data_IF_516509343635
#
_entry.id   IF_516509343635
#
_cell.length_a   1.000
_cell.length_b   1.000
_cell.length_c   1.000
_cell.angle_alpha   90.00
_cell.angle_beta   90.00
_cell.angle_gamma   90.00
#
_symmetry.space_group_name_H-M   'P 1'
#
loop_
_entity.id
_entity.type
_entity.pdbx_description
1 polymer ?
#
# COMPACT_ATOMS: atom_id res chain seq x y z
N UNK A 1 26.90 14.35 18.13
CA UNK A 1 27.00 13.39 18.51
C UNK A 1 25.98 13.17 19.70
N UNK A 2 24.56 12.49 19.57
CA UNK A 2 23.76 12.34 20.73
C UNK A 2 24.13 10.83 21.14
N UNK A 3 25.03 10.78 22.38
CA UNK A 3 24.63 9.70 23.21
C UNK A 3 23.73 9.23 23.25
N UNK A 4 23.11 8.12 23.14
CA UNK A 4 21.52 7.44 23.31
C UNK A 4 21.50 7.63 25.03
N UNK A 5 20.13 9.16 25.45
CA UNK A 5 19.70 9.21 26.32
C UNK A 5 19.37 7.50 27.58
N UNK A 6 19.20 6.20 26.58
CA UNK A 6 18.46 5.05 27.62
C UNK A 6 20.07 4.81 28.44
N UNK A 7 21.14 5.35 27.81
CA UNK A 7 22.61 4.87 28.26
C UNK A 7 22.76 5.47 29.80
N UNK A 8 22.66 6.85 29.47
CA UNK A 8 22.69 7.72 30.53
C UNK A 8 21.35 7.49 31.85
N UNK A 9 20.39 6.78 31.38
CA UNK A 9 19.30 6.07 32.20
C UNK A 9 19.66 4.88 33.13
N UNK A 10 20.95 4.20 32.02
CA UNK A 10 20.74 2.76 32.56
C UNK A 10 22.35 2.95 33.79
N UNK A 11 23.18 4.26 33.41
CA UNK A 11 23.75 4.78 34.26
C UNK A 11 23.22 5.05 35.46
N UNK A 12 22.27 5.73 35.64
CA UNK A 12 21.39 6.17 36.77
C UNK A 12 20.94 5.37 37.84
N UNK A 13 20.36 4.17 36.90
CA UNK A 13 19.91 3.06 37.90
C UNK A 13 20.80 2.21 38.39
N UNK A 14 21.10 1.55 39.48
CA UNK A 14 22.35 0.44 39.96
C UNK A 14 21.98 -0.74 39.51
N UNK A 15 22.02 -1.16 37.93
CA UNK A 15 22.14 -2.48 37.27
C UNK A 15 22.28 -2.97 37.37
N UNK A 16 22.57 -4.45 37.34
CA UNK A 16 23.38 -5.84 38.20
C UNK A 16 24.42 -5.45 37.11
N UNK A 17 25.72 -6.26 36.91
CA UNK A 17 26.91 -6.07 35.84
C UNK A 17 26.19 -7.23 34.25
N UNK A 18 26.03 -8.14 35.07
CA UNK A 18 25.06 -9.06 34.20
C UNK A 18 24.39 -8.41 32.86
N UNK A 19 23.58 -6.95 33.24
CA UNK A 19 22.34 -6.17 32.68
C UNK A 19 23.36 -5.57 32.56
N UNK A 20 24.04 -4.36 32.53
CA UNK A 20 24.81 -3.04 32.04
C UNK A 20 25.77 -3.71 31.25
N UNK A 21 26.64 -4.45 31.41
CA UNK A 21 27.34 -5.12 30.62
C UNK A 21 26.79 -5.64 28.73
N UNK A 22 25.93 -5.89 29.22
CA UNK A 22 24.84 -6.46 27.70
C UNK A 22 24.03 -5.11 27.21
N UNK A 23 24.09 -3.70 27.63
CA UNK A 23 23.79 -2.75 27.20
C UNK A 23 24.70 -2.43 26.39
N UNK A 24 24.33 -2.25 24.64
CA UNK A 24 24.70 -1.69 24.32
C UNK A 24 24.98 0.10 23.85
N UNK A 25 25.80 0.62 23.07
CA UNK A 25 25.86 2.05 22.86
C UNK A 25 24.62 3.05 21.75
N UNK A 26 23.86 1.54 21.12
CA UNK A 26 22.68 1.87 20.23
C UNK A 26 21.56 0.98 21.09
N UNK A 27 20.45 1.87 20.30
CA UNK A 27 19.03 1.14 20.76
C UNK A 27 18.87 -0.09 20.37
N UNK A 28 19.28 -0.56 19.23
CA UNK A 28 18.96 -1.94 18.55
C UNK A 28 17.83 -2.00 18.47
N UNK A 29 17.65 -3.41 18.58
CA UNK A 29 16.25 -4.12 18.20
C UNK A 29 15.36 -4.05 19.99
N UNK A 30 13.82 -4.17 20.15
CA UNK A 30 13.80 -4.59 21.24
C UNK A 30 13.80 -6.12 22.35
N UNK A 31 14.15 -5.96 23.48
CA UNK A 31 14.74 -7.11 24.10
C UNK A 31 14.32 -7.05 25.48
N UNK A 32 14.75 -8.40 26.26
CA UNK A 32 14.90 -8.30 27.82
C UNK A 32 16.41 -8.36 27.73
N UNK A 33 16.13 -7.96 29.19
CA UNK A 33 17.77 -8.63 29.90
C UNK A 33 17.45 -8.83 31.09
N UNK A 34 18.32 -10.07 31.40
CA UNK A 34 18.25 -10.05 32.65
C UNK A 34 19.19 -10.50 33.55
N UNK A 35 19.37 -10.48 34.57
CA UNK A 35 20.55 -11.18 35.86
C UNK A 35 20.47 -10.55 37.20
N UNK A 36 20.94 -11.87 37.95
CA UNK A 36 20.89 -11.40 39.22
C UNK A 36 19.10 -11.51 39.95
N UNK A 37 18.52 -11.76 39.54
CA UNK A 37 16.72 -11.94 39.56
C UNK A 37 15.83 -10.60 38.99
N UNK A 38 17.19 -9.92 38.21
CA UNK A 38 16.30 -8.71 37.36
C UNK A 38 16.14 -8.43 35.92
N UNK A 39 15.36 -7.92 36.00
CA UNK A 39 14.47 -7.85 34.89
C UNK A 39 14.58 -6.16 34.59
N UNK A 40 15.34 -5.89 32.99
CA UNK A 40 15.28 -5.34 32.08
C UNK A 40 14.85 -5.15 30.48
N UNK A 41 13.59 -4.16 30.46
CA UNK A 41 12.91 -4.43 29.17
C UNK A 41 13.33 -3.01 28.68
N UNK A 42 13.76 -3.39 27.52
CA UNK A 42 14.47 -2.20 26.57
C UNK A 42 13.23 -2.37 25.19
N UNK A 43 12.09 -1.72 25.67
CA UNK A 43 11.14 -1.37 24.24
C UNK A 43 11.21 -0.01 23.31
N UNK A 44 10.48 -0.21 22.39
CA UNK A 44 10.93 1.25 21.59
C UNK A 44 9.26 2.01 21.56
N UNK A 45 9.54 3.40 21.67
CA UNK A 45 8.61 4.36 21.69
C UNK A 45 7.46 4.28 20.15
N UNK A 46 5.80 4.40 20.24
CA UNK A 46 5.49 4.18 18.95
C UNK A 46 6.63 5.25 17.80
N UNK A 47 6.41 4.29 16.86
CA UNK A 47 6.66 4.83 15.57
C UNK A 47 6.21 6.37 15.00
N UNK A 48 6.70 7.27 14.74
CA UNK A 48 6.28 8.58 14.21
C UNK A 48 6.76 8.01 12.58
N UNK A 49 5.81 8.71 11.89
CA UNK A 49 5.59 8.77 10.47
C UNK A 49 6.60 9.66 10.48
N UNK A 50 7.75 9.17 8.88
CA UNK A 50 9.24 9.65 9.22
C UNK A 50 10.48 9.79 9.95
N UNK A 51 10.41 9.34 10.75
CA UNK A 51 11.62 9.15 11.71
C UNK A 51 11.73 7.60 11.55
N UNK A 52 13.51 7.63 11.78
CA UNK A 52 13.82 6.13 11.38
C UNK A 52 14.40 5.62 12.66
N UNK A 53 15.07 6.87 13.23
CA UNK A 53 15.33 6.44 14.67
C UNK A 53 14.03 6.66 15.85
N UNK A 54 14.27 5.04 16.22
CA UNK A 54 13.25 4.97 17.20
C UNK A 54 13.74 5.42 18.92
N UNK A 55 13.17 6.04 19.86
CA UNK A 55 13.26 6.05 20.78
C UNK A 55 13.21 5.10 21.80
N UNK A 56 14.24 4.21 22.41
CA UNK A 56 14.35 3.26 23.64
C UNK A 56 13.48 3.94 24.66
N UNK A 57 12.99 3.05 25.13
CA UNK A 57 12.32 2.72 26.75
C UNK A 57 12.34 1.99 27.61
N UNK A 58 13.21 2.32 28.60
CA UNK A 58 13.76 1.36 29.67
C UNK A 58 12.41 1.19 30.66
N UNK A 59 12.20 -0.11 31.06
CA UNK A 59 11.29 -0.28 32.32
C UNK A 59 12.77 -1.59 33.19
N UNK A 60 12.61 -1.22 34.44
CA UNK A 60 13.82 -2.09 35.14
C UNK A 60 12.89 -2.78 36.27
N UNK A 61 12.61 -3.81 36.65
CA UNK A 61 12.42 -4.35 37.35
C UNK A 61 13.02 -4.93 38.72
N UNK A 62 13.44 -4.91 39.83
CA UNK A 62 14.65 -5.21 40.41
C UNK A 62 14.01 -6.79 41.05
N UNK A 63 15.50 -7.26 41.82
CA UNK A 63 15.01 -8.42 42.26
C UNK A 63 13.88 -8.88 43.24
N UNK A 64 13.42 -7.37 44.18
CA UNK A 64 12.31 -7.68 45.12
C UNK A 64 11.01 -7.79 44.47
N UNK A 65 11.14 -7.48 42.68
CA UNK A 65 9.86 -7.43 42.50
C UNK A 65 9.24 -5.78 42.15
N UNK A 66 9.91 -4.40 42.71
CA UNK A 66 9.80 -3.10 42.49
C UNK A 66 10.14 -2.96 41.32
N UNK A 67 8.93 -2.00 40.46
CA UNK A 67 9.36 -1.62 39.34
C UNK A 67 9.92 -0.14 39.15
N UNK A 68 11.20 -0.16 38.20
CA UNK A 68 11.68 1.39 38.05
C UNK A 68 11.24 1.79 36.23
N UNK A 69 10.79 3.40 36.54
CA UNK A 69 10.43 3.81 35.13
C UNK A 69 11.29 5.03 34.87
N UNK A 70 11.62 4.84 32.82
CA UNK A 70 12.17 6.19 32.71
C UNK A 70 11.50 7.37 33.31
N UNK A 71 12.20 8.46 33.20
CA UNK A 71 10.92 9.38 33.08
C UNK A 71 10.90 10.19 32.18
N UNK A 72 9.87 10.21 31.37
CA UNK A 72 9.26 11.10 29.94
C UNK A 72 8.51 12.92 30.60
N UNK A 73 9.31 13.72 30.00
CA UNK A 73 8.88 14.85 30.42
C UNK A 73 8.16 15.34 32.08
N UNK A 74 9.18 14.77 32.83
CA UNK A 74 9.68 14.75 34.06
C UNK A 74 8.46 13.90 35.40
N UNK A 75 7.93 13.02 34.10
CA UNK A 75 6.66 12.08 34.74
C UNK A 75 7.71 10.28 34.43
N UNK A 76 6.80 9.51 36.07
CA UNK A 76 7.57 8.25 34.91
C UNK A 76 6.73 7.84 34.00
N UNK A 77 6.95 6.84 32.97
CA UNK A 77 6.10 6.23 31.96
C UNK A 77 6.26 4.99 32.26
N UNK A 78 4.73 4.32 32.97
CA UNK A 78 4.55 2.97 33.23
C UNK A 78 4.40 1.93 32.03
N UNK A 79 4.76 0.55 32.67
CA UNK A 79 4.44 -0.13 31.10
C UNK A 79 3.04 0.01 30.81
N UNK A 80 1.93 0.15 31.23
CA UNK A 80 0.94 0.41 31.16
C UNK A 80 0.10 1.45 29.84
N UNK A 81 1.09 2.58 30.38
CA UNK A 81 1.36 4.01 29.60
C UNK A 81 1.29 3.59 28.74
N UNK A 82 3.13 3.41 28.78
CA UNK A 82 3.38 2.76 27.13
C UNK A 82 2.35 2.61 26.14
N UNK A 83 1.54 1.07 26.58
CA UNK A 83 1.26 0.16 25.52
C UNK A 83 -0.24 1.11 25.38
N UNK A 84 -0.86 1.79 26.26
CA UNK A 84 -1.81 2.81 26.08
C UNK A 84 -1.36 3.92 24.75
N UNK A 85 -0.43 4.69 24.70
CA UNK A 85 -0.01 4.86 23.55
C UNK A 85 0.13 4.35 22.43
N UNK A 86 0.66 3.22 22.51
CA UNK A 86 0.37 2.38 21.19
C UNK A 86 -1.23 2.16 20.83
N UNK A 87 -1.74 2.00 21.45
CA UNK A 87 -3.37 1.84 21.30
C UNK A 87 -3.92 2.63 20.65
N UNK A 88 -3.43 4.46 21.35
CA UNK A 88 -4.07 5.67 20.00
C UNK A 88 -3.96 5.35 18.58
N UNK A 89 -3.46 4.64 18.19
CA UNK A 89 -2.81 4.77 16.60
C UNK A 89 -4.06 3.25 15.72
N UNK A 90 -3.93 2.38 16.07
CA UNK A 90 -4.68 1.64 15.95
C UNK A 90 -6.17 1.89 16.04
N UNK A 91 -7.00 2.45 16.99
CA UNK A 91 -8.22 3.08 16.86
C UNK A 91 -7.93 4.26 16.40
N UNK A 92 -7.15 5.61 15.93
CA UNK A 92 -7.33 5.83 15.12
C UNK A 92 -7.55 5.89 13.97
N UNK A 93 -6.72 4.76 13.01
CA UNK A 93 -6.51 4.28 11.75
C UNK A 93 -8.34 3.50 11.88
N UNK A 94 -8.25 2.94 12.88
CA UNK A 94 -9.43 2.07 12.73
C UNK A 94 -11.05 2.59 12.86
N UNK A 95 -11.05 3.75 12.64
CA UNK A 95 -12.16 5.26 12.83
C UNK A 95 -12.00 5.83 11.52
N UNK A 96 -10.70 5.87 10.90
CA UNK A 96 -10.53 6.78 9.41
C UNK A 96 -11.08 5.44 8.18
N UNK A 97 -10.33 4.09 8.62
CA UNK A 97 -10.96 2.60 7.64
C UNK A 97 -12.30 3.07 6.90
N UNK A 98 -13.53 3.19 7.86
CA UNK A 98 -15.12 3.22 6.91
C UNK A 98 -14.95 4.38 6.09
N UNK A 99 -14.27 5.36 5.83
CA UNK A 99 -14.03 6.28 5.04
C UNK A 99 -13.10 6.84 4.04
N UNK A 100 -12.39 5.46 3.59
CA UNK A 100 -11.53 4.63 2.78
C UNK A 100 -12.60 4.36 1.71
N UNK A 101 -12.31 4.88 0.77
CA UNK A 101 -12.56 4.34 -0.51
C UNK A 101 -11.57 3.57 -1.59
N UNK A 102 -10.50 5.01 -1.79
CA UNK A 102 -9.46 5.16 -2.85
C UNK A 102 -8.74 4.13 -2.52
N UNK A 103 -7.53 3.58 -3.66
CA UNK A 103 -6.51 2.62 -3.04
C UNK A 103 -5.28 3.42 -2.70
N UNK A 104 -5.38 4.95 -2.98
CA UNK A 104 -3.91 6.05 -2.73
C UNK A 104 -4.19 6.12 -0.83
N UNK A 105 -5.72 6.14 -0.36
CA UNK A 105 -6.39 5.99 1.42
C UNK A 105 -5.50 5.16 1.92
N UNK A 106 -6.08 3.78 1.52
CA UNK A 106 -5.53 2.32 2.03
C UNK A 106 -4.35 2.09 1.61
N UNK A 107 -3.75 2.96 0.95
CA UNK A 107 -1.84 2.68 1.00
C UNK A 107 -1.25 3.57 2.32
N UNK A 108 -1.63 5.17 2.26
CA UNK A 108 -1.39 5.73 3.34
C UNK A 108 -1.72 5.64 5.22
N UNK A 109 -3.07 4.89 5.06
CA UNK A 109 -3.33 3.68 6.19
C UNK A 109 -2.00 2.60 6.27
N UNK A 110 -1.96 1.96 5.52
CA UNK A 110 -1.28 0.76 5.59
C UNK A 110 0.63 1.03 5.78
N UNK A 111 0.87 2.14 4.88
CA UNK A 111 2.27 3.15 5.40
C UNK A 111 2.04 3.39 6.76
N UNK A 112 1.47 3.68 7.35
CA UNK A 112 1.27 4.00 8.93
C UNK A 112 1.53 2.90 9.89
N UNK A 113 0.68 1.97 9.80
CA UNK A 113 0.12 0.55 9.87
C UNK A 113 1.79 -0.53 10.27
N UNK A 114 1.96 -0.34 8.64
CA UNK A 114 3.21 -1.38 8.96
C UNK A 114 4.27 -0.90 9.97
N UNK A 115 5.38 -0.23 10.08
CA UNK A 115 5.89 -0.08 11.23
C UNK A 115 5.87 -0.13 12.80
N UNK A 116 4.29 0.05 12.99
CA UNK A 116 3.41 0.20 14.02
C UNK A 116 3.29 -1.49 14.24
N UNK A 117 2.79 -2.01 13.58
CA UNK A 117 2.61 -3.52 13.61
C UNK A 117 3.61 -4.44 13.82
N UNK A 118 4.92 -3.76 13.26
CA UNK A 118 5.92 -4.55 13.29
C UNK A 118 6.69 -4.45 14.62
N UNK A 119 6.00 -2.79 15.46
CA UNK A 119 7.13 -2.55 16.91
C UNK A 119 6.18 -3.27 17.93
N UNK A 120 4.56 -3.51 17.23
CA UNK A 120 3.83 -4.26 18.68
C UNK A 120 4.39 -5.55 18.55
N UNK A 121 4.20 -6.15 17.08
CA UNK A 121 4.50 -7.50 17.45
C UNK A 121 6.04 -7.95 18.48
N UNK A 122 7.19 -7.39 17.74
CA UNK A 122 8.57 -6.99 18.71
C UNK A 122 8.05 -6.95 20.12
N UNK A 123 7.50 -5.94 20.69
CA UNK A 123 7.13 -5.61 22.11
C UNK A 123 6.40 -7.00 22.72
N UNK A 124 5.43 -7.54 21.95
CA UNK A 124 4.50 -9.23 22.78
C UNK A 124 5.55 -10.16 22.61
N UNK A 125 6.45 -10.30 21.70
CA UNK A 125 7.43 -11.13 21.77
C UNK A 125 8.26 -10.83 23.06
N UNK A 126 9.03 -9.88 23.20
CA UNK A 126 9.67 -9.88 24.53
C UNK A 126 8.98 -9.50 25.96
N UNK A 127 8.01 -9.45 25.70
CA UNK A 127 6.57 -9.42 27.01
C UNK A 127 6.63 -11.11 27.35
N UNK A 128 5.95 -11.53 26.39
CA UNK A 128 6.27 -13.04 26.50
C UNK A 128 7.12 -13.93 27.08
N UNK A 129 8.45 -13.32 26.50
CA UNK A 129 9.74 -14.28 27.20
C UNK A 129 9.61 -13.47 28.73
N UNK A 130 9.44 -12.38 28.49
CA UNK A 130 9.63 -11.68 30.45
C UNK A 130 8.67 -12.38 31.17
N UNK A 131 7.35 -12.58 30.77
CA UNK A 131 6.89 -13.85 31.11
C UNK A 131 7.07 -15.19 31.47
N UNK A 132 7.67 -15.23 30.88
CA UNK A 132 7.94 -17.10 30.64
C UNK A 132 9.38 -16.89 31.71
N UNK A 133 10.18 -16.23 31.91
CA UNK A 133 11.28 -16.42 33.19
C UNK A 133 11.07 -16.07 34.56
N UNK A 134 9.85 -14.62 33.85
CA UNK A 134 9.07 -13.96 35.74
C UNK A 134 7.98 -14.98 36.08
N UNK A 135 7.96 -16.12 35.76
CA UNK A 135 6.31 -16.45 36.14
C UNK A 135 6.10 -15.95 37.45
N UNK A 136 6.58 -15.72 38.34
CA UNK A 136 6.00 -15.16 39.48
C UNK A 136 5.60 -13.45 39.44
N UNK A 137 5.58 -12.83 38.60
CA UNK A 137 5.61 -11.63 38.52
C UNK A 137 4.37 -11.33 38.01
N UNK A 138 3.21 -11.72 38.27
CA UNK A 138 1.42 -11.43 38.27
C UNK A 138 1.59 -10.19 37.11
N UNK A 139 2.27 -9.25 37.03
CA UNK A 139 1.69 -8.28 36.69
C UNK A 139 2.01 -8.32 34.84
N UNK A 140 3.18 -8.94 34.91
CA UNK A 140 3.69 -8.93 33.26
C UNK A 140 2.45 -10.01 32.55
N UNK A 141 1.75 -10.83 33.62
CA UNK A 141 0.55 -11.38 32.38
C UNK A 141 -0.84 -10.45 31.90
N UNK A 142 -0.71 -9.56 32.71
CA UNK A 142 -1.89 -8.42 32.38
C UNK A 142 -1.37 -7.34 31.14
N UNK A 143 0.47 -7.00 31.68
CA UNK A 143 0.67 -6.41 30.46
C UNK A 143 0.78 -7.12 28.93
N UNK A 144 1.38 -8.07 29.28
CA UNK A 144 1.32 -9.36 28.09
C UNK A 144 -0.26 -9.24 27.38
N UNK A 145 -0.99 -9.65 27.83
CA UNK A 145 -2.29 -10.37 27.23
C UNK A 145 -2.72 -8.68 26.40
N UNK A 146 -2.66 -7.57 27.17
CA UNK A 146 -2.55 -5.97 26.39
C UNK A 146 -2.02 -6.05 25.62
N UNK A 147 -0.90 -6.38 25.45
CA UNK A 147 0.33 -6.33 24.28
C UNK A 147 -0.24 -7.42 22.95
N UNK A 148 -1.06 -8.84 23.65
CA UNK A 148 -1.38 -9.55 22.86
C UNK A 148 -2.81 -8.98 22.12
N UNK A 149 -3.72 -8.51 22.88
CA UNK A 149 -5.21 -7.67 22.74
C UNK A 149 -4.41 -6.57 21.25
N UNK A 150 -3.63 -5.39 21.63
CA UNK A 150 -3.23 -4.72 20.27
C UNK A 150 -2.52 -4.96 19.21
N UNK A 151 -2.00 -6.13 19.24
CA UNK A 151 -1.28 -6.47 18.19
C UNK A 151 -2.51 -7.63 17.80
N UNK A 152 -3.09 -8.07 17.83
CA UNK A 152 -4.17 -8.79 16.76
C UNK A 152 -5.56 -7.39 16.53
N UNK A 153 -5.81 -6.57 17.07
CA UNK A 153 -6.29 -5.51 16.36
C UNK A 153 -5.67 -5.05 15.50
N UNK A 154 -4.50 -4.98 16.15
CA UNK A 154 -3.73 -4.39 14.32
C UNK A 154 -3.69 -4.96 13.59
N UNK A 155 -3.17 -6.45 13.51
CA UNK A 155 -3.22 -7.33 12.28
C UNK A 155 -4.61 -7.10 11.80
N UNK A 156 -5.84 -7.41 12.85
CA UNK A 156 -7.18 -7.62 11.87
C UNK A 156 -7.04 -5.93 10.91
N UNK A 157 -6.52 -4.90 11.36
CA UNK A 157 -6.98 -3.52 10.57
C UNK A 157 -6.24 -3.81 9.30
N UNK A 158 -4.87 -4.04 9.29
CA UNK A 158 -3.74 -4.74 8.55
C UNK A 158 -4.50 -5.53 7.52
N UNK A 159 -4.63 -6.46 7.81
CA UNK A 159 -5.48 -7.30 7.11
C UNK A 159 -6.72 -6.55 5.98
N UNK A 160 -7.94 -5.75 6.87
CA UNK A 160 -8.66 -5.10 6.73
C UNK A 160 -8.67 -4.43 5.27
N UNK A 161 -7.28 -3.27 5.94
CA UNK A 161 -6.72 -2.29 4.73
C UNK A 161 -6.49 -3.27 3.37
N UNK A 162 -5.61 -3.95 3.68
CA UNK A 162 -4.99 -4.85 2.71
C UNK A 162 -6.32 -5.29 2.05
N UNK A 163 -7.32 -5.92 2.46
CA UNK A 163 -7.88 -6.50 1.27
C UNK A 163 -8.91 -5.02 0.51
N UNK A 164 -9.47 -4.16 1.14
CA UNK A 164 -9.43 -2.91 0.91
C UNK A 164 -8.85 -2.54 -0.39
N UNK A 165 -7.32 -2.72 -0.26
CA UNK A 165 -6.50 -1.99 -1.21
C UNK A 165 -6.46 -2.67 -2.59
N UNK A 166 -6.36 -4.06 -2.22
CA UNK A 166 -6.73 -5.37 -3.70
C UNK A 166 -7.85 -4.74 -3.94
N UNK A 167 -9.46 -4.96 -3.42
CA UNK A 167 -10.67 -4.48 -4.04
C UNK A 167 -10.57 -3.29 -4.62
N UNK A 168 -10.30 -1.54 -4.28
CA UNK A 168 -9.88 -0.71 -4.57
C UNK A 168 -9.56 -0.73 -6.24
N UNK A 169 -7.63 -1.09 -6.28
CA UNK A 169 -7.11 -1.23 -7.43
C UNK A 169 -8.00 -2.64 -8.62
N UNK A 170 -8.54 -3.74 -7.99
CA UNK A 170 -9.16 -4.63 -9.40
C UNK A 170 -10.58 -3.52 -9.41
N UNK A 171 -11.37 -3.16 -9.10
CA UNK A 171 -12.28 -1.99 -9.28
C UNK A 171 -11.74 -0.36 -10.43
N UNK A 172 -10.47 -0.15 -9.65
CA UNK A 172 -9.84 0.64 -10.73
C UNK A 172 -9.47 -0.24 -12.54
N UNK A 173 -8.94 -1.25 -11.88
CA UNK A 173 -8.71 -1.77 -13.49
C UNK A 173 -10.20 -2.28 -13.83
N UNK A 174 -10.96 -2.67 -13.12
CA UNK A 174 -12.34 -2.69 -14.43
C UNK A 174 -12.54 -1.54 -15.33
N UNK A 175 -12.80 -0.52 -14.67
CA UNK A 175 -12.74 1.15 -14.71
C UNK A 175 -12.45 1.17 -15.86
N UNK A 176 -11.33 1.28 -16.29
CA UNK A 176 -9.95 1.44 -17.17
C UNK A 176 -9.83 0.36 -18.41
N UNK A 177 -10.25 -0.56 -18.06
CA UNK A 177 -10.46 -1.64 -18.95
C UNK A 177 -11.83 -1.25 -19.92
N UNK A 178 -12.93 -0.96 -19.09
CA UNK A 178 -14.46 -0.91 -19.93
C UNK A 178 -13.78 0.83 -20.65
N UNK A 179 -13.20 1.79 -20.54
CA UNK A 179 -13.22 2.99 -20.80
C UNK A 179 -11.87 2.43 -22.34
N UNK A 180 -11.29 1.65 -22.08
CA UNK A 180 -10.21 0.90 -23.14
C UNK A 180 -10.78 0.62 -24.27
N UNK A 181 -11.76 -0.25 -23.15
CA UNK A 181 -12.88 -1.06 -24.88
C UNK A 181 -13.94 0.06 -25.33
N UNK A 182 -14.28 1.52 -25.07
CA UNK A 182 -15.00 2.39 -25.35
C UNK A 182 -14.69 3.09 -26.35
N UNK A 183 -13.24 3.56 -26.08
CA UNK A 183 -11.94 4.18 -26.97
C UNK A 183 -11.42 3.08 -28.00
N UNK A 184 -11.21 2.04 -28.00
CA UNK A 184 -11.05 0.96 -29.02
C UNK A 184 -12.49 0.93 -29.97
N UNK A 185 -13.70 0.87 -29.64
CA UNK A 185 -15.10 0.89 -30.68
C UNK A 185 -14.96 2.07 -30.70
N UNK A 186 -14.18 3.42 -30.27
CA UNK A 186 -14.88 5.02 -30.83
C UNK A 186 -13.48 4.72 -31.95
N UNK A 187 -12.54 4.09 -31.92
CA UNK A 187 -11.25 4.41 -32.74
C UNK A 187 -11.26 3.55 -34.08
N UNK A 188 -11.91 1.92 -33.66
CA UNK A 188 -12.69 1.39 -35.01
C UNK A 188 -13.35 2.06 -35.70
N UNK A 189 -14.27 2.92 -35.23
CA UNK A 189 -15.75 2.90 -36.25
C UNK A 189 -15.16 4.67 -36.78
N UNK A 190 -14.23 5.80 -36.19
CA UNK A 190 -12.90 6.52 -36.83
C UNK A 190 -12.20 5.62 -38.18
N UNK A 191 -11.82 4.56 -37.75
CA UNK A 191 -10.99 3.90 -38.74
C UNK A 191 -11.82 3.02 -40.16
N UNK A 192 -13.06 2.32 -39.90
CA UNK A 192 -13.64 2.58 -40.99
C UNK A 192 -14.16 3.27 -41.82
N UNK A 193 -14.40 4.51 -41.05
CA UNK A 193 -14.60 6.07 -41.60
C UNK A 193 -13.68 6.47 -42.79
N UNK A 194 -12.24 6.63 -42.31
CA UNK A 194 -11.38 6.93 -43.02
C UNK A 194 -10.77 5.96 -44.40
N UNK A 195 -10.73 4.33 -43.84
CA UNK A 195 -10.74 3.22 -45.05
C UNK A 195 -11.93 4.01 -45.77
N UNK A 196 -13.16 4.20 -45.69
CA UNK A 196 -14.44 4.24 -46.34
C UNK A 196 -14.03 5.62 -47.18
N UNK A 197 -13.98 6.63 -46.67
CA UNK A 197 -13.60 7.81 -47.32
C UNK A 197 -12.18 8.42 -48.33
N UNK A 198 -11.33 7.74 -47.69
CA UNK A 198 -10.04 7.99 -47.96
C UNK A 198 -9.65 7.68 -49.52
N UNK A 199 -9.93 6.61 -49.50
CA UNK A 199 -9.83 6.15 -51.42
C UNK A 199 -10.60 6.89 -52.63
N UNK A 200 -12.47 6.69 -51.77
CA UNK A 200 -13.08 7.81 -52.70
C UNK A 200 -12.57 9.06 -52.95
N UNK A 201 -12.52 9.91 -51.46
CA UNK A 201 -11.68 11.24 -51.71
C UNK A 201 -10.39 11.34 -52.79
N UNK A 202 -9.58 10.56 -52.90
CA UNK A 202 -8.37 10.20 -53.83
C UNK A 202 -8.77 10.12 -55.00
N UNK A 203 -9.51 9.29 -55.34
CA UNK A 203 -9.88 8.66 -56.57
C UNK A 203 -10.99 10.48 -56.91
N UNK A 204 -11.60 10.56 -56.31
CA UNK A 204 -12.43 11.78 -56.57
C UNK A 204 -11.92 12.87 -57.39
N UNK A 205 -10.52 13.08 -56.57
CA UNK A 205 -9.63 14.12 -56.59
C UNK A 205 -8.88 13.91 -58.24
N UNK A 206 -8.72 12.67 -58.19
CA UNK A 206 -7.51 12.23 -59.40
C UNK A 206 -8.58 12.71 -60.60
N UNK A 207 -9.91 12.43 -60.59
CA UNK A 207 -10.78 12.25 -61.92
C UNK A 207 -11.36 14.01 -62.03
N UNK A 208 -11.70 14.91 -60.52
CA UNK A 208 -11.46 16.08 -61.06
C UNK A 208 -10.35 16.50 -61.76
N UNK A 209 -9.34 16.49 -61.41
CA UNK A 209 -7.73 16.66 -61.96
C UNK A 209 -8.17 16.54 -63.80
N UNK A 210 -8.36 15.38 -64.11
CA UNK A 210 -8.41 15.13 -65.18
C UNK A 210 -9.50 15.84 -66.21
N UNK A 211 -11.10 15.68 -65.23
CA UNK A 211 -11.85 16.54 -66.27
C UNK A 211 -11.54 17.91 -66.30
N UNK A 212 -10.87 18.21 -65.35
CA UNK A 212 -10.85 19.78 -65.33
C UNK A 212 -9.87 19.97 -67.11
N UNK A 213 -9.13 19.30 -67.18
CA UNK A 213 -7.96 19.67 -68.65
C UNK A 213 -8.73 18.93 -69.32
N UNK A 214 -10.38 18.43 -69.51
CA UNK A 214 -10.60 18.50 -70.38
C UNK A 214 -12.15 18.55 -70.64
N UNK A 215 -12.40 19.67 -69.70
CA UNK A 215 -13.66 20.73 -69.65
C UNK A 215 -15.33 19.76 -69.70
N UNK A 216 -15.46 18.58 -69.40
CA UNK A 216 -16.45 17.76 -69.24
C UNK A 216 -17.00 17.16 -67.90
N UNK A 217 -17.80 18.03 -66.87
CA UNK A 217 -17.65 17.55 -65.82
C UNK A 217 -18.81 16.46 -65.70
N UNK A 218 -19.77 16.63 -67.11
CA UNK A 218 -20.51 15.39 -66.96
C UNK A 218 -20.71 14.62 -67.79
N UNK A 219 -19.86 14.03 -67.93
CA UNK A 219 -19.44 12.88 -69.00
C UNK A 219 -19.95 11.31 -68.23
N UNK A 220 -20.31 10.48 -69.66
CA UNK A 220 -21.21 9.08 -68.29
C UNK A 220 -19.50 8.18 -67.78
N UNK A 221 -18.52 8.62 -68.20
CA UNK A 221 -17.09 8.37 -67.56
C UNK A 221 -17.38 8.52 -66.20
N UNK A 222 -17.28 10.01 -65.63
CA UNK A 222 -17.08 10.30 -64.41
C UNK A 222 -18.20 9.88 -63.59
N UNK A 223 -19.57 9.30 -64.09
CA UNK A 223 -20.65 8.63 -62.92
C UNK A 223 -20.15 7.76 -62.63
N UNK A 224 -19.71 6.41 -63.57
CA UNK A 224 -19.26 5.29 -63.79
C UNK A 224 -17.94 5.17 -62.77
N UNK A 225 -17.26 6.24 -62.53
CA UNK A 225 -16.00 6.23 -61.65
C UNK A 225 -16.37 6.73 -60.21
N UNK A 226 -17.69 7.08 -60.15
CA UNK A 226 -17.84 7.91 -58.76
C UNK A 226 -18.16 6.21 -58.09
N UNK A 227 -19.27 5.58 -59.06
CA UNK A 227 -20.01 4.82 -58.63
C UNK A 227 -18.92 3.40 -58.47
N UNK A 228 -17.97 3.13 -58.90
CA UNK A 228 -16.59 2.29 -58.93
C UNK A 228 -16.04 2.47 -57.30
N UNK A 229 -15.50 4.00 -57.05
CA UNK A 229 -15.15 4.42 -55.78
C UNK A 229 -15.65 4.04 -54.58
N UNK A 230 -17.13 3.96 -54.73
CA UNK A 230 -18.19 3.90 -53.24
C UNK A 230 -18.28 2.10 -53.67
N UNK A 231 -18.44 1.63 -54.52
CA UNK A 231 -18.14 0.01 -54.86
C UNK A 231 -17.16 -0.53 -53.96
N UNK A 232 -15.38 0.56 -54.37
CA UNK A 232 -14.69 -0.50 -53.87
C UNK A 232 -14.64 -0.17 -52.59
N UNK A 233 -15.09 1.36 -51.57
CA UNK A 233 -14.97 1.49 -50.47
C UNK A 233 -16.16 0.72 -49.49
N UNK A 234 -16.97 -0.34 -50.35
CA UNK A 234 -18.00 -1.10 -49.59
C UNK A 234 -17.28 -2.17 -49.62
N UNK A 235 -16.15 -2.90 -50.16
CA UNK A 235 -15.90 -4.22 -50.55
C UNK A 235 -14.52 -4.32 -49.58
N UNK A 236 -13.75 -2.72 -49.63
CA UNK A 236 -12.25 -2.60 -48.28
C UNK A 236 -13.39 -2.22 -47.12
N UNK A 237 -14.28 -1.94 -46.80
CA UNK A 237 -15.46 -1.98 -45.87
C UNK A 237 -15.40 -3.61 -45.02
N UNK A 238 -16.22 -4.17 -45.80
CA UNK A 238 -16.67 -5.36 -46.15
C UNK A 238 -15.25 -6.62 -45.25
N UNK A 239 -14.07 -6.48 -46.43
CA UNK A 239 -12.84 -7.08 -46.03
C UNK A 239 -12.40 -6.98 -44.30
N UNK A 240 -12.69 -5.41 -44.19
CA UNK A 240 -12.00 -5.25 -42.88
C UNK A 240 -12.70 -5.60 -41.96
N UNK A 241 -14.13 -5.35 -41.76
CA UNK A 241 -15.29 -6.38 -40.91
C UNK A 241 -15.15 -7.67 -40.76
N UNK A 242 -15.00 -8.67 -42.00
CA UNK A 242 -14.85 -9.82 -41.77
C UNK A 242 -13.89 -10.89 -41.18
N UNK A 243 -12.74 -9.72 -41.77
CA UNK A 243 -11.74 -10.56 -41.32
C UNK A 243 -11.31 -10.74 -39.68
N UNK A 244 -12.05 -9.67 -38.85
CA UNK A 244 -12.22 -9.28 -37.55
C UNK A 244 -13.11 -11.03 -37.04
N UNK A 245 -14.20 -11.23 -37.82
CA UNK A 245 -14.70 -12.28 -37.78
C UNK A 245 -14.09 -13.77 -37.34
N UNK A 246 -13.34 -13.87 -38.24
CA UNK A 246 -12.20 -15.06 -38.36
C UNK A 246 -10.74 -15.01 -36.95
N UNK A 247 -10.65 -13.86 -36.64
CA UNK A 247 -10.22 -13.93 -35.24
C UNK A 247 -10.49 -14.42 -34.33
N UNK A 248 -11.46 -13.88 -33.88
CA UNK A 248 -12.73 -14.19 -32.81
C UNK A 248 -13.00 -15.56 -32.41
N UNK A 249 -13.23 -16.46 -33.42
CA UNK A 249 -13.18 -17.73 -33.22
C UNK A 249 -12.36 -18.43 -33.14
N UNK A 250 -10.97 -18.11 -33.59
CA UNK A 250 -9.84 -18.87 -33.16
C UNK A 250 -9.30 -18.79 -31.88
N UNK A 251 -9.51 -17.91 -31.39
CA UNK A 251 -9.48 -17.49 -29.41
C UNK A 251 -10.04 -18.98 -29.03
N UNK A 252 -11.10 -18.91 -29.23
CA UNK A 252 -11.89 -20.11 -28.52
C UNK A 252 -12.49 -21.85 -28.77
N UNK A 253 -11.15 -22.12 -29.75
CA UNK A 253 -10.79 -23.75 -29.60
C UNK A 253 -9.28 -23.74 -29.70
#
# INVERSE_FOLDING_TARGET
MQTSNYTRLAESWDLPPEISLRLGEHVGHQRMLEGAGHLLLVLHAPPKPYQHNRGARCFWRDSQGRWFYQMIDDQPLSLEEHLAEYEKFPDKLDNLEPRTDSAEDFYEVLETLTPLLRSIRHMHQVLQEAHIKFAEAHELINIRDLAYKLLRTSELLYESCKNGLEIAVARNSEIQARESKALARSAHRLNLFVAFFFPVATLSGVVSIQQGLKGDLLSTNGVLTVIGCLVFGIVITGFINGSRKRWHNSQFD
#
